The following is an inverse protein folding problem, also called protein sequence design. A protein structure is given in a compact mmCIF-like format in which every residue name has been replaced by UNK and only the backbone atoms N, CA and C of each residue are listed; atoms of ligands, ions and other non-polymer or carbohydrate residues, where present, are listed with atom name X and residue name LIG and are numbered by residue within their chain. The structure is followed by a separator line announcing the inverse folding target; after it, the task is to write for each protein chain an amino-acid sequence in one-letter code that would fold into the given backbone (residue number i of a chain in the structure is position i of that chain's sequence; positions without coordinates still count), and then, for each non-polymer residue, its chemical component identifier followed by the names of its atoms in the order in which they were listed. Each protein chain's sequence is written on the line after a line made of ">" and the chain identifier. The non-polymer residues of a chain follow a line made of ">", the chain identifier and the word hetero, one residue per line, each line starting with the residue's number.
data_IF_533804793689
#
_entry.id   IF_533804793689
#
_cell.length_a   1.000
_cell.length_b   1.000
_cell.length_c   1.000
_cell.angle_alpha   90.00
_cell.angle_beta   90.00
_cell.angle_gamma   90.00
#
_symmetry.space_group_name_H-M   'P 1'
#
loop_
_entity.id
_entity.type
_entity.pdbx_description
1 polymer ?
#
# COMPACT_ATOMS: atom_id res chain seq x y z
N UNK A 1 19.83 14.97 21.86
CA UNK A 1 18.89 15.18 20.84
C UNK A 1 17.29 14.38 20.82
N UNK A 2 16.14 15.53 20.69
CA UNK A 2 14.89 15.06 20.74
C UNK A 2 14.65 14.15 19.79
N UNK A 3 13.18 13.00 20.30
CA UNK A 3 12.52 12.17 19.63
C UNK A 3 12.09 12.93 18.38
N UNK A 4 11.59 14.10 18.06
CA UNK A 4 11.08 14.37 17.35
C UNK A 4 11.52 14.82 16.38
N UNK A 5 13.29 14.73 16.03
CA UNK A 5 13.97 15.00 15.08
C UNK A 5 14.60 13.68 14.66
N UNK A 6 14.35 12.65 15.26
CA UNK A 6 14.32 10.99 14.69
C UNK A 6 12.74 10.94 13.89
N UNK A 7 11.87 11.26 14.72
CA UNK A 7 10.55 11.49 14.44
C UNK A 7 9.85 12.16 13.10
N UNK A 8 11.08 13.02 12.69
CA UNK A 8 10.12 14.16 11.68
C UNK A 8 9.97 13.96 10.44
N UNK A 9 10.62 12.44 9.80
CA UNK A 9 10.30 12.20 8.85
C UNK A 9 11.11 11.64 7.94
N UNK A 10 11.30 11.29 6.76
CA UNK A 10 11.47 10.69 5.76
C UNK A 10 12.20 11.88 4.53
N UNK A 11 13.52 11.17 4.63
CA UNK A 11 14.10 12.31 3.10
C UNK A 11 13.59 12.37 2.22
N UNK A 12 13.32 13.40 1.15
CA UNK A 12 12.81 13.25 -0.24
C UNK A 12 13.12 12.20 -1.02
N UNK A 13 14.42 11.49 -0.89
CA UNK A 13 14.74 10.29 -1.95
C UNK A 13 13.98 9.05 -1.03
N UNK A 14 13.93 9.00 0.06
CA UNK A 14 13.01 7.70 1.25
C UNK A 14 11.53 7.81 0.24
N UNK A 15 10.72 9.30 0.48
CA UNK A 15 9.52 9.49 -0.12
C UNK A 15 9.36 8.98 -1.77
N UNK A 16 9.72 9.51 -2.04
CA UNK A 16 10.15 9.79 -3.77
C UNK A 16 10.02 7.62 -4.05
N UNK A 17 11.08 7.15 -3.35
CA UNK A 17 11.12 5.63 -3.58
C UNK A 17 10.17 4.75 -3.35
N UNK A 18 9.79 4.92 -2.04
CA UNK A 18 8.69 4.70 -1.37
C UNK A 18 7.37 4.65 -1.94
N UNK A 19 7.54 5.52 -2.32
CA UNK A 19 5.60 5.91 -3.07
C UNK A 19 5.77 5.60 -4.14
N UNK A 20 7.21 5.55 -5.03
CA UNK A 20 6.88 4.65 -6.49
C UNK A 20 6.97 2.99 -6.49
N UNK A 21 7.84 2.34 -5.67
CA UNK A 21 7.26 1.13 -5.00
C UNK A 21 5.86 1.06 -4.59
N UNK A 22 5.29 1.74 -3.96
CA UNK A 22 3.76 0.99 -3.52
C UNK A 22 2.86 1.38 -4.84
N UNK A 23 2.95 2.44 -5.81
CA UNK A 23 2.13 2.86 -7.09
C UNK A 23 2.44 1.66 -7.90
N UNK A 24 3.72 1.37 -8.50
CA UNK A 24 4.48 -0.14 -9.08
C UNK A 24 3.00 -0.73 -8.60
N UNK A 25 3.24 -1.24 -7.11
CA UNK A 25 2.39 -2.68 -6.63
C UNK A 25 1.02 -2.20 -6.85
N UNK A 26 0.56 -1.09 -6.29
CA UNK A 26 -1.19 -1.21 -6.28
C UNK A 26 -1.28 -1.01 -8.20
N UNK A 27 -0.85 -0.93 -9.08
CA UNK A 27 -0.77 -1.29 -10.48
C UNK A 27 -0.77 -2.79 -10.97
N UNK A 28 0.04 -3.41 -10.22
CA UNK A 28 -0.32 -5.01 -10.40
C UNK A 28 -1.11 -5.53 -9.52
N UNK A 29 -1.49 -4.71 -8.52
CA UNK A 29 -2.66 -5.18 -7.84
C UNK A 29 -4.72 -4.60 -8.78
N UNK A 30 -3.80 -3.91 -9.71
CA UNK A 30 -5.25 -3.57 -11.21
C UNK A 30 -5.77 -2.71 -10.10
N UNK A 31 -5.38 -1.80 -9.09
CA UNK A 31 -5.99 -0.88 -8.40
C UNK A 31 -6.12 0.17 -9.74
N UNK A 32 -7.11 1.27 -9.88
CA UNK A 32 -7.15 2.21 -11.09
C UNK A 32 -6.46 2.96 -10.03
N UNK A 33 -6.63 4.33 -10.87
CA UNK A 33 -5.69 5.90 -9.91
C UNK A 33 -6.94 6.30 -8.74
N UNK A 34 -7.63 6.05 -8.91
CA UNK A 34 -8.68 7.02 -7.81
C UNK A 34 -8.66 5.85 -6.43
N UNK A 35 -8.64 4.40 -6.80
CA UNK A 35 -8.15 3.89 -5.76
C UNK A 35 -6.74 4.03 -4.96
N UNK A 36 -5.86 4.10 -5.76
CA UNK A 36 -4.38 4.07 -5.57
C UNK A 36 -4.66 5.27 -5.03
N UNK A 37 -5.16 6.80 -5.31
CA UNK A 37 -4.97 8.32 -4.84
C UNK A 37 -5.86 7.99 -2.91
N UNK A 38 -6.87 7.19 -2.71
CA UNK A 38 -7.14 7.32 -1.75
C UNK A 38 -6.62 6.76 -1.14
N UNK A 39 -5.92 5.41 -0.93
CA UNK A 39 -5.67 4.56 0.07
C UNK A 39 -4.23 5.04 0.31
N UNK A 40 -3.52 5.80 -0.49
CA UNK A 40 -2.44 6.39 -0.08
C UNK A 40 -2.24 7.76 0.42
N UNK A 41 -3.55 8.29 0.49
CA UNK A 41 -3.84 9.68 0.23
C UNK A 41 -3.33 10.89 -0.24
N UNK A 42 -2.50 10.76 -1.82
CA UNK A 42 -2.04 11.51 -2.30
C UNK A 42 -3.34 11.71 -3.16
N UNK A 43 -2.92 13.36 -4.49
CA UNK A 43 -3.32 13.67 -5.36
C UNK A 43 -3.16 12.97 -6.62
N UNK A 44 -3.65 13.43 -7.37
CA UNK A 44 -3.99 12.94 -8.76
C UNK A 44 -2.40 13.27 -9.40
N UNK A 45 -1.81 14.57 -9.49
CA UNK A 45 -0.94 14.96 -9.78
C UNK A 45 0.06 14.25 -8.52
N UNK A 46 0.68 13.81 -7.81
CA UNK A 46 1.42 13.08 -7.22
C UNK A 46 1.52 11.92 -7.68
N UNK A 47 0.10 11.59 -7.71
CA UNK A 47 0.41 9.70 -8.72
C UNK A 47 0.96 9.73 -9.87
N UNK A 48 0.61 10.97 -10.70
CA UNK A 48 1.09 10.76 -12.14
C UNK A 48 2.25 11.03 -11.91
N UNK A 49 3.05 11.67 -11.50
CA UNK A 49 4.43 12.35 -11.37
C UNK A 49 5.45 10.78 -10.54
N UNK A 50 4.67 10.00 -9.34
CA UNK A 50 5.26 8.67 -9.44
C UNK A 50 5.29 7.69 -10.45
N UNK A 51 4.44 8.04 -11.33
CA UNK A 51 4.53 6.84 -12.61
C UNK A 51 5.48 7.25 -13.13
N UNK A 52 5.94 8.38 -13.80
CA UNK A 52 6.66 9.21 -14.40
C UNK A 52 8.42 8.71 -13.92
N UNK A 53 9.20 8.36 -14.80
CA UNK A 53 10.62 7.93 -14.53
C UNK A 53 11.71 9.12 -14.41
N UNK A 54 11.46 10.62 -14.27
CA UNK A 54 12.13 11.57 -13.68
C UNK A 54 12.82 11.69 -12.63
N UNK A 55 13.88 11.70 -12.83
CA UNK A 55 15.01 11.31 -11.41
C UNK A 55 15.31 12.98 -11.05
N UNK A 56 14.54 13.50 -10.99
CA UNK A 56 15.17 14.97 -10.60
C UNK A 56 13.69 15.22 -9.45
N UNK A 57 12.63 14.72 -9.94
CA UNK A 57 11.63 14.56 -9.45
C UNK A 57 11.62 14.31 -7.53
N UNK A 58 10.90 15.56 -6.64
CA UNK A 58 11.07 15.24 -5.27
C UNK A 58 9.64 15.20 -4.61
N UNK A 59 9.34 14.89 -3.64
CA UNK A 59 8.54 14.96 -3.53
C UNK A 59 8.09 14.84 -1.81
N UNK A 60 7.64 15.39 -1.14
CA UNK A 60 7.28 15.46 0.68
C UNK A 60 6.16 15.08 0.85
N UNK A 61 6.23 13.81 1.64
CA UNK A 61 4.85 13.08 2.58
C UNK A 61 5.58 13.28 3.93
N UNK A 62 3.88 13.17 4.41
CA UNK A 62 3.68 13.21 5.93
C UNK A 62 4.03 11.62 6.14
N UNK A 63 4.05 11.49 7.64
CA UNK A 63 3.88 10.39 8.27
C UNK A 63 3.31 9.55 8.18
N UNK A 64 1.65 10.29 8.19
CA UNK A 64 0.52 9.35 7.44
C UNK A 64 0.53 8.26 6.27
N UNK A 65 0.96 9.69 5.30
CA UNK A 65 1.16 8.89 4.01
C UNK A 65 2.54 7.84 3.85
N UNK A 66 3.72 7.87 4.46
CA UNK A 66 5.20 7.20 4.59
C UNK A 66 4.14 5.88 5.73
N UNK A 67 3.49 5.73 6.30
CA UNK A 67 2.90 4.73 6.99
C UNK A 67 1.44 3.91 6.11
N UNK A 68 0.97 4.63 4.98
CA UNK A 68 0.23 4.41 4.06
C UNK A 68 1.30 3.47 3.30
N UNK A 69 2.28 4.37 2.42
CA UNK A 69 2.89 3.36 1.43
C UNK A 69 3.70 1.91 2.40
N UNK A 70 3.84 2.11 3.70
CA UNK A 70 4.53 0.70 4.05
C UNK A 70 3.52 -0.26 4.60
N UNK A 71 2.52 0.13 4.62
CA UNK A 71 1.85 -1.16 4.78
C UNK A 71 1.26 -1.76 2.90
N UNK A 72 1.39 -0.85 2.43
CA UNK A 72 1.51 -1.94 0.75
C UNK A 72 2.02 -2.60 0.69
N UNK A 73 3.90 -1.95 1.44
CA UNK A 73 5.09 -2.64 0.74
C UNK A 73 4.99 -3.82 1.87
N UNK A 74 4.55 -3.83 2.86
CA UNK A 74 4.29 -5.08 3.73
C UNK A 74 3.40 -6.08 3.23
N UNK A 75 2.37 -5.79 3.19
CA UNK A 75 1.13 -6.70 2.44
C UNK A 75 1.57 -7.45 1.39
N UNK A 76 2.65 -6.44 0.18
CA UNK A 76 3.31 -7.03 -0.88
C UNK A 76 4.24 -8.43 -0.89
N UNK A 77 5.09 -8.12 0.44
CA UNK A 77 6.03 -8.93 0.91
C UNK A 77 5.44 -9.94 1.69
N UNK A 78 4.28 -9.62 2.43
CA UNK A 78 3.89 -10.79 2.85
C UNK A 78 3.30 -12.01 2.25
N UNK A 79 2.86 -11.55 0.76
CA UNK A 79 1.64 -12.49 -0.35
C UNK A 79 2.95 -13.01 -0.84
N UNK A 80 4.30 -12.12 -0.89
CA UNK A 80 5.38 -13.17 -1.62
C UNK A 80 5.71 -14.27 -0.88
N UNK A 81 5.69 -14.69 0.46
CA UNK A 81 6.24 -15.30 1.83
C UNK A 81 4.76 -16.75 1.37
N UNK A 82 3.84 -15.78 0.88
CA UNK A 82 2.33 -16.95 1.30
C UNK A 82 2.41 -17.66 -0.17
N UNK A 83 2.62 -17.08 -1.06
CA UNK A 83 2.26 -17.79 -2.26
C UNK A 83 3.53 -17.80 -3.16
N UNK A 84 3.45 -18.73 -3.83
CA UNK A 84 4.59 -19.66 -5.04
C UNK A 84 4.72 -18.58 -6.25
N UNK A 85 3.56 -17.91 -6.86
CA UNK A 85 3.41 -17.95 -8.02
C UNK A 85 3.01 -16.07 -7.99
N UNK A 86 3.21 -15.67 -8.74
CA UNK A 86 2.82 -14.19 -9.26
C UNK A 86 1.20 -14.20 -9.59
N UNK A 87 0.52 -14.75 -9.99
CA UNK A 87 -0.51 -14.60 -10.41
C UNK A 87 -1.72 -14.64 -8.31
N UNK A 88 -1.43 -15.06 -8.05
CA UNK A 88 -1.73 -15.05 -6.59
C UNK A 88 -1.11 -13.97 -5.50
N UNK A 89 0.22 -13.83 -6.14
CA UNK A 89 0.68 -12.70 -5.21
C UNK A 89 -0.04 -11.41 -5.38
N UNK A 90 -0.61 -11.12 -7.14
CA UNK A 90 -0.67 -10.07 -7.07
C UNK A 90 -2.03 -9.93 -7.26
N UNK A 91 -2.77 -11.28 -8.01
CA UNK A 91 -4.17 -11.27 -7.93
C UNK A 91 -5.23 -11.32 -6.62
N UNK A 92 -4.29 -12.30 -5.31
CA UNK A 92 -5.61 -12.15 -4.04
C UNK A 92 -5.82 -10.99 -3.40
N UNK A 93 -5.47 -9.62 -4.12
CA UNK A 93 -6.05 -8.52 -3.25
C UNK A 93 -6.89 -7.97 -3.81
N UNK A 94 -7.04 -8.61 -5.19
CA UNK A 94 -8.19 -7.49 -6.40
C UNK A 94 -9.54 -8.84 -6.37
N UNK A 95 -9.40 -10.00 -5.68
CA UNK A 95 -10.42 -11.17 -5.85
C UNK A 95 -11.29 -10.96 -4.65
N UNK A 96 -12.61 -10.98 -4.76
CA UNK A 96 -13.33 -11.16 -3.56
C UNK A 96 -13.30 -12.15 -2.58
N UNK A 97 -13.27 -12.02 -1.16
CA UNK A 97 -13.00 -12.78 -0.31
C UNK A 97 -14.25 -12.92 0.95
N UNK A 98 -14.51 -14.21 1.28
CA UNK A 98 -15.33 -14.28 1.75
C UNK A 98 -15.35 -14.57 3.49
N UNK A 99 -14.33 -14.07 3.60
CA UNK A 99 -13.65 -14.28 5.04
C UNK A 99 -14.99 -13.18 5.52
N UNK A 100 -14.80 -13.11 6.69
CA UNK A 100 -16.05 -12.80 7.75
C UNK A 100 -15.60 -10.82 7.52
N UNK A 101 -14.94 -10.18 7.56
CA UNK A 101 -13.82 -9.27 7.53
C UNK A 101 -14.28 -8.62 6.03
N UNK A 102 -14.07 -9.15 5.02
CA UNK A 102 -13.59 -8.70 3.99
C UNK A 102 -15.60 -8.87 3.39
N UNK A 103 -16.51 -9.92 4.07
CA UNK A 103 -17.79 -9.97 3.54
C UNK A 103 -17.78 -9.96 1.66
N UNK A 104 -16.98 -10.79 1.54
CA UNK A 104 -17.37 -10.74 -0.46
C UNK A 104 -16.84 -10.08 -0.67
N UNK A 105 -16.07 -8.81 -0.36
CA UNK A 105 -15.32 -7.78 -1.20
C UNK A 105 -13.88 -8.14 -0.92
N UNK A 106 -13.64 -7.15 -2.64
CA UNK A 106 -12.09 -7.43 -2.17
C UNK A 106 -11.28 -7.07 -0.99
N UNK A 107 -9.83 -7.35 -1.22
CA UNK A 107 -9.27 -6.54 -0.06
C UNK A 107 -8.84 -5.46 -0.73
N UNK A 108 -8.35 -5.11 -1.51
CA UNK A 108 -8.62 -3.78 -2.37
C UNK A 108 -9.24 -2.77 -2.02
N UNK A 109 -10.60 -3.24 -2.83
CA UNK A 109 -12.10 -2.80 -2.07
C UNK A 109 -12.15 -1.62 -0.80
N UNK A 110 -11.64 -2.47 0.15
CA UNK A 110 -11.73 -2.39 1.66
C UNK A 110 -10.43 -1.03 1.68
N UNK A 111 -9.38 -1.32 1.43
CA UNK A 111 -8.16 -0.47 1.51
C UNK A 111 -8.46 1.09 0.60
N UNK A 112 -9.23 0.90 -0.54
CA UNK A 112 -9.43 2.00 -1.00
C UNK A 112 -10.87 2.45 -0.61
N UNK A 113 -10.86 2.49 0.40
CA UNK A 113 -12.15 3.47 1.15
C UNK A 113 -11.58 4.41 1.87
N UNK A 114 -10.32 3.96 1.75
CA UNK A 114 -9.01 5.54 2.45
C UNK A 114 -8.88 5.90 3.52
N UNK A 115 -9.97 5.06 4.70
CA UNK A 115 -9.38 5.26 6.51
C UNK A 115 -8.25 4.73 6.39
N UNK A 116 -7.27 5.11 7.65
CA UNK A 116 -6.08 3.83 7.83
C UNK A 116 -6.57 2.85 8.56
N UNK A 117 -7.89 2.69 9.49
CA UNK A 117 -8.05 1.67 9.92
C UNK A 117 -8.42 0.56 9.07
N UNK A 118 -9.19 0.66 7.87
CA UNK A 118 -9.52 -0.25 6.79
C UNK A 118 -8.01 -0.71 6.21
N UNK A 119 -7.20 0.39 6.16
CA UNK A 119 -5.48 -0.09 5.90
C UNK A 119 -4.96 -1.08 6.76
N UNK A 120 -4.78 -0.33 7.97
CA UNK A 120 -4.35 -1.25 8.95
C UNK A 120 -5.02 -2.92 9.28
N UNK A 121 -6.36 -2.61 9.03
CA UNK A 121 -7.49 -4.47 9.34
C UNK A 121 -7.00 -4.98 8.41
N UNK A 122 -6.99 -4.97 7.10
CA UNK A 122 -6.58 -5.49 5.41
C UNK A 122 -5.14 -6.20 5.99
N UNK A 123 -3.91 -5.68 6.08
CA UNK A 123 -2.28 -5.73 6.85
C UNK A 123 -2.78 -6.87 7.67
N UNK A 124 -3.79 -6.60 8.93
CA UNK A 124 -3.37 -7.38 9.60
C UNK A 124 -3.94 -9.07 9.27
N UNK A 125 -5.25 -8.85 8.53
CA UNK A 125 -5.66 -10.67 8.18
C UNK A 125 -4.91 -10.91 7.81
N UNK A 126 -4.59 -10.14 6.29
CA UNK A 126 -3.15 -10.64 5.35
C UNK A 126 -1.96 -11.24 5.97
N UNK A 127 -1.60 -10.78 6.86
CA UNK A 127 -0.40 -11.04 8.00
C UNK A 127 -0.64 -12.61 8.82
N UNK A 128 -1.98 -12.57 9.13
CA UNK A 128 -2.64 -13.42 9.53
C UNK A 128 -2.73 -14.99 8.77
N UNK A 129 -2.58 -15.41 7.70
CA UNK A 129 -2.04 -15.92 6.86
C UNK A 129 -1.14 -16.72 6.75
N UNK A 130 -0.32 -16.09 7.14
CA UNK A 130 1.30 -16.53 7.42
C UNK A 130 1.20 -17.70 8.36
N UNK A 131 -0.02 -17.43 9.37
CA UNK A 131 -0.17 -18.33 10.59
C UNK A 131 -1.14 -19.77 10.47
N UNK A 132 -1.75 -19.50 9.30
CA UNK A 132 -2.73 -20.04 8.57
C UNK A 132 -4.21 -19.85 9.47
N UNK A 133 -4.45 -18.52 9.96
CA UNK A 133 -5.39 -18.68 10.61
C UNK A 133 -6.45 -17.21 9.50
N UNK A 134 -6.72 -18.10 9.03
CA UNK A 134 -7.88 -17.44 7.57
C UNK A 134 -9.13 -17.96 7.65
#
# INVERSE_FOLDING_TARGET
>A
MSLALQTQGFSKNQCVTGLRAAVGILEKWQANSDQACRLLRISRSTYTRARQRDPAWAVALDADQMQRISFVLNIHATLRLIFDNPQNVYGFVSMANDNEFFNGRSPLEIMAQGDMISLYETFRRIDALRGGQW
#
